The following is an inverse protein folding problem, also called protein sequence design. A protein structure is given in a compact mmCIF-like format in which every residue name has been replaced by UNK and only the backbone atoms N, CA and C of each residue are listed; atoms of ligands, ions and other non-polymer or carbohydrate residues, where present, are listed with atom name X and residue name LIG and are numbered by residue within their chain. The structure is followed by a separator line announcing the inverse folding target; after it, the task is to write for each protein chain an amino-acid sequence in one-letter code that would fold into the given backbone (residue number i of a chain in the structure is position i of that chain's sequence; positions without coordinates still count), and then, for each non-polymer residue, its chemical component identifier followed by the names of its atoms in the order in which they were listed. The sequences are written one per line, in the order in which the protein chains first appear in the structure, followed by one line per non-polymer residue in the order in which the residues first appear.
data_IF_526869300466
#
_entry.id   IF_526869300466
#
_cell.length_a   1.000
_cell.length_b   1.000
_cell.length_c   1.000
_cell.angle_alpha   90.00
_cell.angle_beta   90.00
_cell.angle_gamma   90.00
#
_symmetry.space_group_name_H-M   'P 1'
#
loop_
_entity.id
_entity.type
_entity.pdbx_description
1 polymer ?
#
# COMPACT_ATOMS: atom_id res chain seq x y z
N UNK A 1 35.30 -11.47 -12.37
CA UNK A 1 33.55 -12.41 -12.67
C UNK A 1 33.58 -11.98 -10.86
N UNK A 2 33.06 -11.36 -10.17
CA UNK A 2 31.44 -11.56 -9.78
C UNK A 2 31.16 -12.57 -8.98
N UNK A 3 30.94 -12.35 -7.99
CA UNK A 3 30.45 -11.99 -6.76
C UNK A 3 30.62 -12.30 -5.66
N UNK A 4 30.80 -11.04 -4.97
CA UNK A 4 30.96 -10.80 -3.13
C UNK A 4 29.74 -10.56 -2.74
N UNK A 5 29.15 -11.42 -1.93
CA UNK A 5 27.54 -11.45 -1.08
C UNK A 5 27.79 -10.57 -0.21
N UNK A 6 27.49 -9.12 -0.18
CA UNK A 6 27.21 -8.19 0.97
C UNK A 6 26.17 -8.69 1.91
N UNK A 7 25.70 -8.27 3.20
CA UNK A 7 25.08 -8.66 4.52
C UNK A 7 23.60 -7.60 3.96
N UNK A 8 22.56 -8.52 3.86
CA UNK A 8 21.23 -8.04 3.52
C UNK A 8 20.41 -6.79 4.67
N UNK A 9 20.18 -6.29 3.33
CA UNK A 9 19.15 -4.96 4.33
C UNK A 9 18.12 -5.19 4.51
N UNK A 10 17.57 -6.66 5.09
CA UNK A 10 16.35 -7.30 5.47
C UNK A 10 16.04 -7.45 6.47
N UNK A 11 15.38 -6.02 7.29
CA UNK A 11 15.36 -5.73 8.53
C UNK A 11 14.11 -5.33 9.32
N UNK A 12 13.69 -4.91 8.17
CA UNK A 12 12.01 -4.57 8.63
C UNK A 12 10.88 -4.90 7.66
N UNK A 13 11.45 -4.84 6.16
CA UNK A 13 9.87 -5.52 5.28
C UNK A 13 9.79 -6.51 5.63
N UNK A 14 10.80 -8.05 5.75
CA UNK A 14 10.34 -9.53 6.50
C UNK A 14 9.58 -9.16 7.88
N UNK A 15 9.40 -7.67 8.48
CA UNK A 15 8.99 -8.09 9.99
C UNK A 15 7.78 -7.76 9.45
N UNK A 16 7.06 -6.65 9.16
CA UNK A 16 5.88 -6.20 8.49
C UNK A 16 5.23 -7.22 7.82
N UNK A 17 5.88 -8.47 7.47
CA UNK A 17 5.52 -9.54 6.31
C UNK A 17 4.84 -10.65 7.40
N UNK A 18 6.18 -11.17 7.85
CA UNK A 18 5.73 -11.89 9.38
C UNK A 18 5.02 -11.46 10.41
N UNK A 19 4.44 -10.26 10.68
CA UNK A 19 3.52 -9.98 11.79
C UNK A 19 2.19 -9.73 10.53
N UNK A 20 2.28 -10.01 9.94
CA UNK A 20 0.80 -10.02 8.86
C UNK A 20 0.76 -11.59 8.57
N UNK A 21 1.55 -12.58 8.71
CA UNK A 21 1.53 -13.59 8.51
C UNK A 21 1.19 -14.24 9.66
N UNK A 22 1.39 -14.52 10.71
CA UNK A 22 1.07 -14.38 11.96
C UNK A 22 -0.15 -14.87 12.45
N UNK A 23 -0.43 -16.14 12.79
CA UNK A 23 -1.83 -16.97 12.71
C UNK A 23 -2.89 -16.97 11.88
N UNK A 24 -2.79 -17.90 10.93
CA UNK A 24 -4.31 -18.53 10.27
C UNK A 24 -4.27 -19.89 11.44
N UNK A 25 -5.49 -19.85 12.44
CA UNK A 25 -5.76 -21.31 12.76
C UNK A 25 -6.18 -22.19 11.57
N UNK A 26 -5.18 -23.56 11.62
CA UNK A 26 -5.44 -24.48 10.29
C UNK A 26 -7.03 -24.82 11.16
N UNK A 27 -7.87 -24.63 10.56
CA UNK A 27 -9.55 -26.04 10.65
C UNK A 27 -8.75 -27.31 10.52
N UNK A 28 -9.29 -28.12 11.17
CA UNK A 28 -9.21 -29.43 10.92
C UNK A 28 -10.63 -29.82 10.40
N UNK A 29 -11.00 -30.19 9.50
CA UNK A 29 -12.70 -30.57 8.81
C UNK A 29 -13.26 -31.74 10.04
N UNK A 30 -13.90 -31.59 10.31
CA UNK A 30 -15.10 -32.18 11.11
C UNK A 30 -15.69 -33.25 9.76
N UNK A 31 -15.85 -34.55 10.76
CA UNK A 31 -16.41 -35.66 9.47
C UNK A 31 -17.70 -36.02 10.16
N UNK A 32 -18.57 -35.45 9.47
CA UNK A 32 -20.44 -35.79 9.52
C UNK A 32 -20.26 -37.34 8.90
N UNK A 33 -20.91 -37.96 9.74
CA UNK A 33 -21.31 -39.49 9.42
C UNK A 33 -22.60 -39.67 8.39
N UNK A 34 -22.59 -40.71 7.41
CA UNK A 34 -22.81 -42.43 7.08
C UNK A 34 -24.38 -41.53 6.50
N UNK A 35 -24.29 -41.88 4.86
CA UNK A 35 -25.96 -41.65 4.31
C UNK A 35 -25.26 -42.84 3.14
N UNK A 36 -26.32 -43.73 3.44
CA UNK A 36 -26.05 -44.94 2.43
C UNK A 36 -26.21 -45.59 0.61
N UNK A 37 -24.99 -45.80 0.25
CA UNK A 37 -25.07 -47.13 -0.88
C UNK A 37 -26.21 -46.35 -2.19
N UNK A 38 -25.56 -46.46 -3.33
CA UNK A 38 -25.92 -46.74 -4.72
C UNK A 38 -25.52 -47.37 -5.37
N UNK A 39 -25.12 -48.53 -6.64
CA UNK A 39 -24.06 -48.71 -7.44
C UNK A 39 -23.98 -48.35 -8.67
N UNK A 40 -22.99 -48.30 -9.48
CA UNK A 40 -22.43 -47.37 -10.82
C UNK A 40 -21.19 -47.94 -11.46
N UNK A 41 -21.56 -49.37 -12.10
CA UNK A 41 -20.20 -50.26 -13.27
C UNK A 41 -18.90 -49.54 -13.57
N UNK A 42 -17.64 -50.11 -13.40
CA UNK A 42 -16.71 -50.02 -14.13
C UNK A 42 -17.08 -50.53 -15.40
N UNK A 43 -16.07 -49.70 -16.15
CA UNK A 43 -15.65 -50.29 -17.79
C UNK A 43 -14.23 -50.13 -17.78
N UNK A 44 -13.75 -51.11 -18.35
CA UNK A 44 -11.81 -50.92 -18.79
C UNK A 44 -11.86 -50.23 -19.90
N UNK A 45 -10.95 -49.60 -20.67
CA UNK A 45 -10.08 -49.89 -21.84
C UNK A 45 -8.58 -49.41 -21.41
N UNK A 46 -7.89 -50.96 -21.79
CA UNK A 46 -6.18 -51.08 -22.11
C UNK A 46 -6.07 -50.88 -22.91
N UNK A 47 -4.57 -50.74 -23.13
CA UNK A 47 -3.58 -50.81 -24.28
C UNK A 47 -3.00 -49.32 -24.77
N UNK A 48 -1.85 -48.89 -25.15
CA UNK A 48 0.08 -49.69 -25.35
C UNK A 48 0.68 -49.23 -25.53
N UNK A 49 2.09 -48.65 -25.62
CA UNK A 49 2.28 -49.47 -24.03
C UNK A 49 4.14 -50.08 -24.68
N UNK A 50 5.29 -49.30 -24.40
CA UNK A 50 6.98 -49.70 -24.61
C UNK A 50 7.86 -49.26 -23.36
N UNK A 51 8.68 -50.14 -23.51
CA UNK A 51 9.70 -50.30 -22.34
C UNK A 51 11.00 -49.54 -22.15
N UNK A 52 11.78 -49.37 -21.13
CA UNK A 52 12.78 -48.23 -21.00
C UNK A 52 12.85 -48.13 -19.85
N UNK A 53 13.70 -49.25 -19.22
CA UNK A 53 13.79 -49.24 -17.59
C UNK A 53 15.10 -48.08 -16.94
N UNK A 54 15.65 -48.08 -16.10
CA UNK A 54 16.82 -47.40 -15.15
C UNK A 54 16.50 -46.42 -14.75
N UNK A 55 15.87 -45.93 -13.86
CA UNK A 55 15.22 -44.23 -13.08
C UNK A 55 14.69 -43.85 -12.05
N UNK A 56 14.43 -45.12 -10.92
CA UNK A 56 13.67 -44.79 -10.29
C UNK A 56 14.23 -45.49 -8.52
N UNK A 57 15.12 -44.33 -8.09
CA UNK A 57 15.08 -44.36 -6.83
C UNK A 57 15.69 -42.84 -6.50
N UNK A 58 15.37 -41.54 -6.94
CA UNK A 58 15.72 -40.12 -6.52
C UNK A 58 14.69 -39.43 -6.39
N UNK A 59 13.67 -39.71 -6.23
CA UNK A 59 12.57 -38.82 -6.21
C UNK A 59 11.43 -38.71 -5.52
N UNK A 60 11.63 -39.35 -4.52
CA UNK A 60 10.26 -39.99 -3.51
C UNK A 60 10.55 -39.01 -2.07
N UNK A 61 11.70 -38.48 -1.98
CA UNK A 61 12.08 -37.80 -0.96
C UNK A 61 11.84 -36.84 -0.35
N UNK A 62 11.42 -36.19 -1.93
CA UNK A 62 10.80 -34.30 -1.94
C UNK A 62 9.22 -34.66 -1.63
N UNK A 63 8.30 -35.40 -0.75
CA UNK A 63 7.15 -35.05 -0.71
C UNK A 63 6.39 -35.07 0.74
N UNK A 64 7.68 -35.33 1.75
CA UNK A 64 7.39 -36.26 3.30
C UNK A 64 8.64 -34.86 4.14
N UNK A 65 8.67 -33.66 3.62
CA UNK A 65 8.83 -32.57 4.97
C UNK A 65 10.27 -33.03 5.74
N UNK A 66 11.48 -33.61 4.99
CA UNK A 66 12.68 -33.79 5.48
C UNK A 66 13.73 -32.51 5.34
N UNK A 67 14.33 -32.28 6.53
CA UNK A 67 15.98 -31.39 6.01
C UNK A 67 16.95 -32.53 6.10
N UNK A 68 17.30 -31.36 4.63
CA UNK A 68 18.75 -32.18 4.08
C UNK A 68 19.84 -32.31 4.87
N UNK A 69 20.54 -33.13 5.17
CA UNK A 69 21.50 -33.44 6.03
C UNK A 69 23.00 -33.09 5.36
N UNK A 70 24.08 -32.87 6.23
CA UNK A 70 25.48 -32.62 5.71
C UNK A 70 26.16 -33.67 5.12
N UNK A 71 25.49 -35.13 5.32
CA UNK A 71 25.77 -36.44 4.94
C UNK A 71 25.65 -36.73 3.19
N UNK A 72 24.26 -36.00 2.92
CA UNK A 72 23.46 -36.28 1.82
C UNK A 72 24.36 -35.64 0.13
N UNK A 73 24.97 -34.35 0.80
CA UNK A 73 25.99 -33.48 0.03
C UNK A 73 27.28 -34.40 0.10
N UNK A 74 27.83 -35.10 0.87
CA UNK A 74 29.05 -36.29 0.90
C UNK A 74 28.74 -37.01 -0.20
N UNK A 75 27.86 -37.79 -0.30
CA UNK A 75 27.38 -38.66 -0.95
C UNK A 75 27.67 -38.34 -3.16
N UNK A 76 26.87 -37.02 -3.01
CA UNK A 76 26.89 -36.86 -4.45
C UNK A 76 28.20 -35.83 -4.77
N UNK A 77 29.14 -35.59 -3.89
CA UNK A 77 30.65 -35.43 -4.01
C UNK A 77 31.54 -36.65 -4.63
N UNK A 78 31.22 -38.02 -3.96
CA UNK A 78 32.06 -38.96 -4.24
C UNK A 78 31.08 -39.52 -5.74
N UNK A 79 30.10 -39.21 -6.17
CA UNK A 79 30.00 -39.39 -6.82
C UNK A 79 30.26 -39.09 -8.24
N UNK A 80 29.95 -37.54 -8.16
CA UNK A 80 31.21 -36.91 -8.80
C UNK A 80 32.87 -36.91 -9.44
N UNK A 81 33.00 -37.14 -8.07
CA UNK A 81 35.11 -37.35 -7.97
C UNK A 81 34.89 -38.64 -8.82
N UNK A 82 33.89 -40.08 -8.60
CA UNK A 82 34.19 -40.82 -9.59
C UNK A 82 33.85 -41.18 -10.94
N UNK A 83 32.90 -39.80 -11.37
CA UNK A 83 32.85 -39.53 -13.25
C UNK A 83 34.28 -39.00 -13.57
N UNK A 84 34.59 -38.29 -13.03
CA UNK A 84 36.54 -38.06 -13.40
C UNK A 84 37.11 -38.25 -13.54
N UNK A 85 37.01 -39.31 -12.37
CA UNK A 85 38.23 -40.47 -12.69
C UNK A 85 38.23 -41.88 -13.66
N UNK A 86 37.24 -41.48 -14.48
CA UNK A 86 36.49 -42.45 -16.02
C UNK A 86 37.31 -42.33 -16.86
N UNK A 87 38.08 -41.53 -16.81
CA UNK A 87 38.30 -40.58 -18.36
C UNK A 87 39.34 -40.54 -18.65
N UNK A 88 40.38 -41.74 -18.48
CA UNK A 88 41.85 -41.55 -18.44
C UNK A 88 42.56 -42.09 -19.63
N UNK A 89 42.92 -40.98 -21.09
CA UNK A 89 43.70 -41.24 -21.71
C UNK A 89 44.63 -41.20 -21.44
N UNK A 90 45.54 -42.04 -21.95
CA UNK A 90 47.17 -42.58 -21.40
C UNK A 90 48.06 -41.16 -22.12
N UNK A 91 49.21 -41.01 -21.63
CA UNK A 91 50.57 -41.50 -21.92
C UNK A 91 51.92 -41.12 -21.28
N UNK A 92 52.77 -41.86 -21.35
CA UNK A 92 54.17 -42.28 -20.35
C UNK A 92 54.58 -41.87 -19.37
N UNK A 93 54.99 -42.80 -18.53
CA UNK A 93 55.66 -43.04 -17.33
C UNK A 93 57.51 -42.26 -17.67
N UNK A 94 58.41 -42.32 -16.77
CA UNK A 94 58.17 -42.75 -15.08
C UNK A 94 59.21 -42.19 -14.09
N UNK A 95 58.31 -43.17 -12.77
CA UNK A 95 59.02 -42.78 -11.66
C UNK A 95 59.99 -42.17 -10.92
N UNK A 96 59.74 -41.77 -10.17
CA UNK A 96 60.95 -41.55 -8.51
C UNK A 96 60.09 -40.10 -7.98
N UNK A 97 60.44 -40.82 -6.52
CA UNK A 97 60.05 -41.58 -5.45
C UNK A 97 59.60 -41.29 -4.51
N UNK A 98 59.86 -42.00 -2.81
CA UNK A 98 58.81 -41.62 -2.00
C UNK A 98 60.43 -41.06 -1.13
N UNK A 99 59.40 -40.23 -0.15
CA UNK A 99 59.78 -40.06 1.41
C UNK A 99 59.26 -38.42 1.90
N UNK A 100 58.30 -38.61 2.90
CA UNK A 100 58.01 -37.88 3.97
C UNK A 100 58.84 -36.66 4.45
N UNK A 101 58.06 -35.55 4.48
CA UNK A 101 58.91 -34.39 5.69
C UNK A 101 57.60 -34.38 6.81
N UNK A 102 58.14 -34.75 8.10
CA UNK A 102 57.05 -34.14 9.12
C UNK A 102 57.77 -32.84 9.22
N UNK A 103 56.61 -32.33 10.19
CA UNK A 103 56.08 -31.59 11.57
C UNK A 103 57.10 -30.48 11.62
N UNK A 104 56.25 -29.44 11.28
CA UNK A 104 56.56 -28.12 12.15
C UNK A 104 55.47 -27.17 11.92
N UNK A 105 55.15 -26.17 12.94
CA UNK A 105 53.97 -24.70 12.77
C UNK A 105 52.79 -24.93 13.07
N UNK A 106 52.92 -25.76 14.23
CA UNK A 106 51.67 -24.72 14.76
C UNK A 106 52.13 -23.77 15.62
N UNK A 107 51.60 -22.13 15.60
CA UNK A 107 51.95 -21.03 16.06
C UNK A 107 51.70 -20.23 15.40
N UNK A 108 50.72 -19.58 14.37
CA UNK A 108 50.39 -18.44 14.08
C UNK A 108 49.03 -18.51 13.45
N UNK A 109 48.15 -18.59 14.55
CA UNK A 109 46.57 -18.39 14.74
C UNK A 109 46.07 -17.63 15.63
N UNK A 110 46.75 -16.92 16.39
CA UNK A 110 45.69 -16.22 17.92
C UNK A 110 46.73 -14.88 18.26
N UNK A 111 46.37 -13.61 17.01
CA UNK A 111 46.23 -12.58 16.70
C UNK A 111 45.83 -11.84 15.78
N UNK A 112 44.51 -11.35 15.56
CA UNK A 112 44.05 -11.05 14.68
C UNK A 112 42.50 -10.97 14.29
N UNK A 113 41.44 -10.48 15.71
CA UNK A 113 40.05 -10.57 16.08
C UNK A 113 39.84 -9.78 16.99
N UNK A 114 40.19 -8.34 16.81
CA UNK A 114 39.76 -7.20 17.52
C UNK A 114 39.13 -5.80 16.78
N UNK A 115 38.30 -5.72 16.99
CA UNK A 115 37.71 -4.49 16.83
C UNK A 115 37.52 -3.98 15.39
N UNK A 116 36.72 -4.80 14.75
CA UNK A 116 35.64 -3.97 13.50
C UNK A 116 34.30 -3.49 14.53
N UNK A 117 34.67 -2.29 14.72
CA UNK A 117 33.03 -1.28 15.59
C UNK A 117 31.92 -1.90 14.12
N UNK A 118 30.77 -2.40 14.59
CA UNK A 118 29.85 -2.91 14.19
C UNK A 118 29.38 -1.07 13.76
N UNK A 119 29.70 -0.73 12.65
CA UNK A 119 28.63 0.65 12.20
C UNK A 119 27.30 -0.06 11.95
N UNK A 120 26.21 0.47 13.15
CA UNK A 120 24.74 0.13 13.15
C UNK A 120 24.02 1.01 12.28
N UNK A 121 24.64 0.81 11.07
CA UNK A 121 23.88 1.47 9.91
C UNK A 121 22.44 1.57 10.16
N UNK A 122 21.93 2.64 10.52
CA UNK A 122 20.48 2.93 11.26
C UNK A 122 19.19 2.48 9.42
N UNK A 123 18.34 1.34 9.66
CA UNK A 123 17.85 1.21 8.88
C UNK A 123 16.97 2.25 7.89
N UNK A 124 17.10 2.69 6.41
CA UNK A 124 16.69 3.36 5.76
C UNK A 124 15.29 3.65 5.92
N UNK A 125 15.07 4.66 6.24
CA UNK A 125 13.15 4.78 6.28
C UNK A 125 12.52 4.11 4.81
N UNK A 126 11.58 3.29 5.35
CA UNK A 126 10.66 2.87 3.99
C UNK A 126 10.75 4.03 2.84
N UNK A 127 10.91 3.87 1.46
CA UNK A 127 10.31 4.75 0.45
C UNK A 127 9.24 5.48 0.58
N UNK A 128 9.14 6.64 0.59
CA UNK A 128 7.77 7.46 -0.05
C UNK A 128 6.88 7.91 -1.32
N UNK A 129 6.66 8.02 -1.77
CA UNK A 129 4.91 6.86 -0.81
C UNK A 129 4.42 5.93 -0.75
N UNK A 130 3.51 5.46 -0.09
CA UNK A 130 3.57 4.18 0.60
C UNK A 130 2.12 4.08 0.39
N UNK A 131 1.38 3.00 -0.16
CA UNK A 131 -0.21 1.86 0.47
C UNK A 131 0.16 0.77 0.51
N UNK A 132 -0.30 0.53 1.67
CA UNK A 132 -0.82 -1.51 1.63
C UNK A 132 -1.66 -1.61 2.72
N UNK A 133 -2.53 -3.07 1.86
CA UNK A 133 -3.36 -3.54 3.10
C UNK A 133 -2.67 -4.80 4.02
N UNK A 134 -3.15 -4.57 5.00
CA UNK A 134 -2.45 -5.39 6.21
C UNK A 134 -3.23 -5.86 7.18
N UNK A 135 -3.82 -7.08 6.65
CA UNK A 135 -4.88 -8.03 7.19
C UNK A 135 -6.48 -6.71 6.91
N UNK A 136 -6.83 -6.40 8.48
CA UNK A 136 -8.06 -5.99 8.47
C UNK A 136 -7.78 -4.22 8.06
N UNK A 137 -6.76 -4.01 8.01
CA UNK A 137 -6.23 -2.23 7.81
C UNK A 137 -5.83 -1.90 6.23
N UNK A 138 -5.70 -0.81 6.27
CA UNK A 138 -5.00 -0.09 5.40
C UNK A 138 -4.17 1.11 5.90
N UNK A 139 -2.95 1.32 5.23
CA UNK A 139 -1.82 2.24 5.77
C UNK A 139 -1.61 2.46 4.29
N UNK A 140 -1.90 4.43 4.35
CA UNK A 140 -1.18 4.88 3.61
C UNK A 140 0.31 6.19 3.92
N UNK A 141 0.67 6.06 3.20
CA UNK A 141 1.74 7.19 3.82
C UNK A 141 2.14 8.19 3.14
N UNK A 142 2.11 9.89 2.34
CA UNK A 142 2.55 10.61 1.86
C UNK A 142 3.95 10.53 1.14
N UNK A 143 4.19 12.06 0.74
CA UNK A 143 5.38 12.28 -0.37
C UNK A 143 6.36 12.84 1.01
N UNK A 144 5.47 13.38 3.00
CA UNK A 144 5.80 13.88 3.35
C UNK A 144 6.22 13.12 4.68
N UNK A 145 5.67 11.57 4.64
CA UNK A 145 5.75 10.57 5.97
C UNK A 145 4.95 10.94 6.77
N UNK A 146 3.22 11.64 6.46
CA UNK A 146 2.33 11.63 7.16
C UNK A 146 1.90 10.22 6.66
N UNK A 147 1.60 9.43 7.67
CA UNK A 147 0.72 8.32 7.47
C UNK A 147 -0.75 8.09 8.36
N UNK A 148 -1.61 7.50 7.63
CA UNK A 148 -3.35 7.53 7.88
C UNK A 148 -3.15 5.48 7.79
N UNK A 149 -3.01 5.06 9.23
CA UNK A 149 -3.47 3.46 9.24
C UNK A 149 -5.05 3.59 9.53
N UNK A 150 -6.02 2.90 8.56
CA UNK A 150 -7.48 2.96 8.70
C UNK A 150 -7.72 1.14 8.58
N UNK A 151 -8.95 1.22 9.49
CA UNK A 151 -9.36 0.13 9.85
C UNK A 151 -10.50 -0.41 8.97
N UNK A 152 -10.31 -1.01 8.24
CA UNK A 152 -11.65 -1.42 6.75
C UNK A 152 -11.60 -2.69 7.22
N UNK A 153 -12.17 -3.23 8.37
CA UNK A 153 -13.03 -5.32 8.41
C UNK A 153 -14.09 -4.96 7.64
N UNK A 154 -14.90 -5.96 7.82
CA UNK A 154 -16.16 -6.16 6.61
C UNK A 154 -17.20 -5.22 7.14
N UNK A 155 -17.32 -4.70 6.16
CA UNK A 155 -18.65 -3.96 6.18
C UNK A 155 -19.95 -4.28 6.44
N UNK A 156 -20.49 -5.74 6.22
CA UNK A 156 -21.61 -6.33 6.60
C UNK A 156 -22.07 -6.23 8.26
N UNK A 157 -21.57 -5.60 8.99
CA UNK A 157 -21.94 -5.41 10.48
C UNK A 157 -21.66 -3.93 10.93
N UNK A 158 -22.33 -3.50 12.18
CA UNK A 158 -21.92 -2.54 12.62
C UNK A 158 -20.98 -2.35 13.67
N UNK A 159 -19.86 -1.66 13.28
CA UNK A 159 -18.19 -2.11 13.86
C UNK A 159 -18.17 -0.36 14.70
N UNK A 160 -16.46 -0.65 14.96
CA UNK A 160 -15.93 0.72 15.80
C UNK A 160 -14.72 0.77 14.43
N UNK A 161 -15.27 2.03 13.85
CA UNK A 161 -14.24 2.76 13.09
C UNK A 161 -13.25 3.10 14.09
N UNK A 162 -11.60 3.05 13.21
CA UNK A 162 -10.36 3.46 13.90
C UNK A 162 -9.80 4.06 12.64
N UNK A 163 -9.12 4.96 12.82
CA UNK A 163 -8.07 6.09 12.42
C UNK A 163 -7.09 6.46 13.06
N UNK A 164 -5.78 5.75 12.52
CA UNK A 164 -4.78 6.67 13.28
C UNK A 164 -3.90 7.11 12.10
N UNK A 165 -3.66 8.71 12.72
CA UNK A 165 -2.73 9.30 11.73
C UNK A 165 -1.80 10.11 12.91
N UNK A 166 -0.46 10.20 11.73
CA UNK A 166 0.66 10.78 12.15
C UNK A 166 1.46 11.24 11.77
N UNK A 167 2.03 12.78 11.45
CA UNK A 167 2.93 13.77 11.22
C UNK A 167 4.34 13.00 11.15
N UNK A 168 5.39 13.60 10.56
CA UNK A 168 6.32 13.13 10.33
C UNK A 168 7.69 14.13 11.15
N UNK A 169 8.89 13.90 11.71
CA UNK A 169 10.04 14.26 12.61
C UNK A 169 9.52 14.03 13.94
N UNK A 170 10.32 13.99 14.61
CA UNK A 170 10.44 13.57 16.23
C UNK A 170 9.07 13.92 16.99
N UNK A 171 8.96 15.70 16.95
CA UNK A 171 7.47 16.03 17.58
C UNK A 171 6.01 15.99 16.23
N UNK A 172 6.09 15.11 15.63
CA UNK A 172 4.96 14.40 14.56
C UNK A 172 4.33 14.41 15.72
N UNK A 173 2.86 15.30 15.42
CA UNK A 173 1.59 14.59 16.17
C UNK A 173 0.63 13.30 15.66
N UNK A 174 0.28 12.83 17.00
CA UNK A 174 -0.45 11.47 16.84
C UNK A 174 -1.58 11.42 17.34
N UNK A 175 -2.70 11.37 16.33
CA UNK A 175 -3.82 11.08 16.62
C UNK A 175 -4.74 9.40 16.44
N UNK A 176 -5.60 9.23 17.54
CA UNK A 176 -6.50 8.25 17.23
C UNK A 176 -7.81 8.74 17.30
N UNK A 177 -8.65 8.59 16.53
CA UNK A 177 -10.38 8.44 16.26
C UNK A 177 -10.28 6.77 15.87
N UNK A 178 -11.71 7.15 17.36
CA UNK A 178 -12.36 5.93 17.20
C UNK A 178 -13.83 6.82 16.64
N UNK A 179 -14.49 5.83 15.47
CA UNK A 179 -15.84 6.19 15.16
C UNK A 179 -17.11 5.42 15.44
N UNK A 180 -18.29 5.64 15.73
CA UNK A 180 -18.93 4.66 16.13
C UNK A 180 -20.69 5.03 15.72
N UNK A 181 -21.89 4.80 16.68
CA UNK A 181 -22.79 5.37 16.37
C UNK A 181 -23.38 6.42 17.60
N UNK A 182 -24.41 7.14 17.25
CA UNK A 182 -24.90 8.53 17.63
C UNK A 182 -25.37 8.02 19.36
N UNK A 183 -25.35 6.89 19.61
CA UNK A 183 -25.73 6.63 20.92
C UNK A 183 -24.63 5.89 21.81
N UNK A 184 -23.60 5.97 21.77
CA UNK A 184 -21.92 5.99 22.11
C UNK A 184 -22.19 6.95 23.59
N UNK A 185 -21.82 6.45 24.31
CA UNK A 185 -22.20 7.28 25.88
C UNK A 185 -21.09 7.28 26.66
N UNK A 186 -19.77 6.05 26.71
CA UNK A 186 -18.85 6.35 27.89
C UNK A 186 -18.01 5.27 26.90
N UNK A 187 -16.61 4.42 27.75
CA UNK A 187 -15.95 4.19 27.43
C UNK A 187 -16.28 2.51 26.42
N UNK A 188 -15.13 2.46 25.25
CA UNK A 188 -14.76 1.54 24.71
C UNK A 188 -14.20 0.05 26.03
N UNK A 189 -14.52 -0.93 25.02
CA UNK A 189 -13.84 -1.98 25.87
C UNK A 189 -12.59 -2.69 24.77
N UNK A 190 -11.48 -3.38 25.11
CA UNK A 190 -10.79 -3.84 24.67
C UNK A 190 -10.99 -5.49 25.31
N UNK A 191 -11.37 -6.18 24.13
CA UNK A 191 -11.30 -7.59 25.03
C UNK A 191 -11.98 -7.85 26.04
N UNK A 192 -12.95 -7.42 26.38
CA UNK A 192 -13.67 -7.61 27.37
C UNK A 192 -13.48 -6.40 28.46
N UNK A 193 -12.33 -6.03 28.89
CA UNK A 193 -11.67 -4.69 29.54
C UNK A 193 -12.47 -3.49 29.11
N UNK A 194 -12.54 -2.33 30.19
CA UNK A 194 -12.76 -0.73 29.63
C UNK A 194 -11.65 -0.31 29.70
N UNK A 195 -11.06 0.24 28.32
CA UNK A 195 -10.65 1.23 27.73
C UNK A 195 -10.21 2.51 28.41
N UNK A 196 -10.39 2.84 29.34
CA UNK A 196 -10.25 4.11 30.07
C UNK A 196 -8.99 4.75 29.31
N UNK A 197 -9.23 5.46 29.16
CA UNK A 197 -8.54 7.18 28.58
C UNK A 197 -9.36 8.41 28.72
N UNK A 198 -9.05 9.24 28.55
CA UNK A 198 -9.34 11.00 28.75
C UNK A 198 -10.12 11.29 27.07
N UNK A 199 -10.83 10.18 26.77
CA UNK A 199 -11.54 10.29 25.46
C UNK A 199 -12.25 12.21 25.42
N UNK A 200 -11.66 12.49 24.19
CA UNK A 200 -12.27 13.81 23.77
C UNK A 200 -14.30 13.07 23.08
N UNK A 201 -14.82 13.08 23.26
CA UNK A 201 -15.99 12.53 22.76
C UNK A 201 -16.73 13.84 21.30
N UNK A 202 -17.08 13.65 20.57
CA UNK A 202 -17.78 14.47 19.46
C UNK A 202 -19.39 13.49 19.65
N UNK A 203 -20.34 14.26 19.59
CA UNK A 203 -21.30 13.74 18.69
C UNK A 203 -22.11 14.48 17.73
N UNK A 204 -22.02 13.84 16.51
CA UNK A 204 -22.73 14.50 15.21
C UNK A 204 -23.47 13.54 14.65
N UNK A 205 -23.19 13.54 12.91
CA UNK A 205 -24.17 12.08 12.48
C UNK A 205 -23.49 11.01 12.59
N UNK A 206 -22.27 10.73 13.45
CA UNK A 206 -22.02 9.51 14.23
C UNK A 206 -20.92 10.00 15.73
N UNK A 207 -20.95 9.58 16.05
CA UNK A 207 -19.64 9.61 17.83
C UNK A 207 -18.62 9.42 17.16
N UNK A 208 -17.57 10.27 17.64
CA UNK A 208 -16.29 10.22 17.22
C UNK A 208 -15.97 10.15 19.27
N UNK A 209 -14.64 9.64 19.45
CA UNK A 209 -13.82 9.60 20.68
C UNK A 209 -12.17 9.54 20.09
N UNK A 210 -11.67 10.69 20.75
CA UNK A 210 -10.36 11.26 20.08
C UNK A 210 -9.72 11.37 21.48
N UNK A 211 -7.94 10.70 21.00
CA UNK A 211 -6.96 11.12 21.29
C UNK A 211 -6.09 11.45 21.20
N UNK A 212 -5.05 12.10 21.87
CA UNK A 212 -4.01 12.42 20.76
C UNK A 212 -2.57 12.34 22.17
N UNK A 213 -1.27 12.93 21.05
CA UNK A 213 0.11 12.72 21.87
C UNK A 213 -0.13 11.92 22.67
N UNK A 214 0.61 11.99 23.90
CA UNK A 214 0.72 11.07 24.98
C UNK A 214 -0.44 9.87 25.24
N UNK A 215 -1.64 10.26 25.28
CA UNK A 215 -3.00 9.45 25.34
C UNK A 215 -3.22 8.10 24.43
N UNK A 216 -3.22 8.79 23.34
CA UNK A 216 -3.02 7.97 21.85
C UNK A 216 -1.49 7.02 22.21
N UNK A 217 -0.89 7.66 22.43
CA UNK A 217 0.66 6.68 22.40
C UNK A 217 0.16 5.29 23.49
N UNK A 218 -0.58 5.91 24.58
CA UNK A 218 -0.44 4.82 25.55
C UNK A 218 -1.84 4.19 25.28
N UNK A 219 -3.19 4.32 24.79
CA UNK A 219 -3.68 3.25 23.95
C UNK A 219 -3.05 2.62 23.03
N UNK A 220 -2.67 3.37 21.93
CA UNK A 220 -2.38 2.36 20.79
C UNK A 220 -1.82 1.23 21.32
N UNK A 221 -0.71 1.32 22.27
CA UNK A 221 0.29 0.09 22.75
C UNK A 221 -0.31 -0.79 23.23
N UNK A 222 -1.86 -0.69 24.05
CA UNK A 222 -2.74 -1.84 24.62
C UNK A 222 -3.63 -2.18 23.59
N UNK A 223 -3.54 -1.47 22.52
CA UNK A 223 -4.89 -1.57 21.34
C UNK A 223 -3.74 -3.08 20.16
N UNK A 224 -2.89 -2.28 20.01
CA UNK A 224 -1.74 -3.37 19.43
C UNK A 224 -1.85 -4.63 19.90
N UNK A 225 -1.93 -4.89 21.03
CA UNK A 225 -2.03 -6.44 21.44
C UNK A 225 -3.03 -6.84 22.04
N UNK A 226 -4.33 -6.44 21.73
CA UNK A 226 -5.65 -6.95 21.82
C UNK A 226 -6.65 -7.24 20.63
N UNK A 227 -7.49 -7.98 20.73
CA UNK A 227 -7.99 -8.56 19.66
C UNK A 227 -9.41 -8.40 19.05
N UNK A 228 -9.78 -7.81 19.89
CA UNK A 228 -11.15 -7.11 19.50
C UNK A 228 -11.86 -5.71 20.36
N UNK A 229 -12.19 -4.78 19.78
CA UNK A 229 -12.88 -3.30 20.07
C UNK A 229 -14.10 -3.52 20.15
N UNK A 230 -14.97 -2.99 21.15
CA UNK A 230 -16.57 -2.88 21.26
C UNK A 230 -16.47 -1.25 21.72
N UNK A 231 -17.18 -0.65 21.46
CA UNK A 231 -17.81 0.40 22.47
C UNK A 231 -18.66 -0.03 23.56
N UNK A 232 -19.59 0.93 23.93
CA UNK A 232 -19.73 0.59 25.11
C UNK A 232 -21.41 0.17 24.70
N UNK A 233 -21.68 0.02 23.63
CA UNK A 233 -23.24 -0.28 23.69
C UNK A 233 -23.60 -1.87 23.82
N UNK A 234 -24.78 -2.98 23.87
CA UNK A 234 -24.67 -3.96 23.98
C UNK A 234 -23.43 -5.42 23.94
N UNK A 235 -23.19 -5.61 24.63
CA UNK A 235 -21.94 -6.75 24.08
C UNK A 235 -22.21 -7.39 22.85
N UNK A 236 -21.29 -7.39 21.26
CA UNK A 236 -21.62 -7.73 20.42
C UNK A 236 -22.22 -7.20 19.12
N UNK A 237 -23.41 -5.93 20.08
CA UNK A 237 -23.83 -5.10 18.24
C UNK A 237 -22.89 -4.58 17.62
N UNK A 238 -22.09 -4.02 17.79
CA UNK A 238 -20.96 -3.28 17.14
C UNK A 238 -19.49 -3.73 17.63
N UNK A 239 -18.68 -5.06 16.81
CA UNK A 239 -17.14 -5.08 17.07
C UNK A 239 -16.34 -5.66 15.88
N UNK A 240 -15.07 -4.73 16.72
CA UNK A 240 -14.10 -4.29 15.31
C UNK A 240 -12.69 -5.34 15.75
N UNK A 241 -12.30 -6.15 14.59
CA UNK A 241 -11.26 -6.83 14.73
C UNK A 241 -10.00 -5.52 14.57
N UNK A 242 -8.82 -6.34 15.44
CA UNK A 242 -7.60 -5.66 15.46
C UNK A 242 -6.34 -6.91 15.20
N UNK A 243 -6.50 -7.21 14.12
CA UNK A 243 -5.98 -7.89 13.49
C UNK A 243 -4.98 -7.31 12.33
N UNK A 244 -3.61 -7.03 12.39
CA UNK A 244 -3.13 -6.58 11.61
C UNK A 244 -2.63 -4.93 12.07
N UNK A 245 -3.05 -4.90 13.20
CA UNK A 245 -2.72 -3.38 14.08
C UNK A 245 -1.21 -3.53 14.25
N UNK A 246 -0.60 -4.34 14.78
CA UNK A 246 1.02 -4.03 15.49
C UNK A 246 1.56 -4.17 13.87
N UNK A 247 1.11 -5.10 12.40
CA UNK A 247 1.61 -4.76 11.65
C UNK A 247 1.52 -3.27 10.47
N UNK A 248 0.55 -2.45 10.85
CA UNK A 248 0.15 -1.57 10.62
C UNK A 248 0.87 -0.60 10.82
N UNK A 249 0.88 -0.23 12.48
CA UNK A 249 1.73 0.52 13.40
C UNK A 249 3.17 0.38 12.95
N UNK A 250 3.79 -0.62 12.67
CA UNK A 250 5.07 -0.84 12.40
C UNK A 250 5.31 -0.12 11.26
N UNK A 251 4.81 -0.31 10.19
CA UNK A 251 4.88 0.01 8.90
C UNK A 251 5.02 1.78 9.06
N UNK A 252 4.40 2.37 10.13
CA UNK A 252 3.97 3.51 10.01
C UNK A 252 5.54 4.24 10.91
N UNK A 253 5.66 2.92 12.08
CA UNK A 253 6.98 3.25 12.93
C UNK A 253 8.29 3.41 11.16
N UNK A 254 8.28 2.75 10.76
CA UNK A 254 9.41 1.96 9.41
C UNK A 254 9.12 3.37 8.64
N UNK A 255 8.27 3.59 7.82
CA UNK A 255 8.35 4.90 7.26
C UNK A 255 8.66 6.13 7.40
N UNK A 256 8.21 6.24 8.88
CA UNK A 256 8.46 7.48 9.86
C UNK A 256 10.27 7.69 10.35
N UNK A 257 10.97 6.40 10.15
CA UNK A 257 12.20 6.14 10.78
C UNK A 257 12.30 6.23 12.61
N UNK A 258 11.26 5.55 12.77
CA UNK A 258 11.24 5.54 14.50
C UNK A 258 11.40 4.21 14.87
N UNK A 259 11.63 3.22 14.32
CA UNK A 259 12.12 1.75 14.72
C UNK A 259 13.30 1.95 15.35
N UNK A 260 13.21 1.56 16.94
CA UNK A 260 14.21 1.95 17.80
C UNK A 260 14.41 3.45 18.28
N UNK A 261 13.31 4.17 17.91
CA UNK A 261 13.01 5.33 18.80
C UNK A 261 12.26 5.43 20.29
N UNK A 262 12.35 6.08 21.01
CA UNK A 262 11.63 6.00 22.00
C UNK A 262 9.88 6.08 21.92
N UNK A 263 9.64 7.14 20.76
CA UNK A 263 8.47 7.21 20.45
C UNK A 263 7.95 6.30 19.46
N UNK A 264 8.57 5.06 19.57
CA UNK A 264 7.62 4.07 18.40
C UNK A 264 6.37 3.15 19.17
N UNK A 265 5.27 3.22 18.12
CA UNK A 265 4.48 2.43 18.47
C UNK A 265 4.95 0.95 18.56
N UNK A 266 5.42 0.52 17.93
CA UNK A 266 5.70 -0.73 18.07
C UNK A 266 7.24 -1.35 18.70
N UNK A 267 8.51 -0.93 18.10
CA UNK A 267 9.76 -1.28 19.01
C UNK A 267 10.03 -0.19 19.23
N UNK A 268 10.08 0.48 20.34
CA UNK A 268 10.60 1.63 21.05
C UNK A 268 11.71 1.45 21.91
N UNK A 269 12.80 2.11 21.64
CA UNK A 269 13.99 2.15 21.82
C UNK A 269 15.25 3.49 22.27
N UNK A 270 16.10 3.12 22.04
CA UNK A 270 16.90 4.72 22.41
C UNK A 270 18.59 4.01 21.39
N UNK A 271 18.80 3.62 20.20
CA UNK A 271 19.05 3.68 19.15
C UNK A 271 18.47 4.57 17.79
N UNK A 272 17.84 5.11 18.03
CA UNK A 272 17.45 6.70 17.08
C UNK A 272 17.20 7.85 17.82
N UNK A 273 18.09 9.08 17.49
CA UNK A 273 17.79 10.06 18.12
C UNK A 273 16.69 10.72 17.49
N UNK A 274 16.10 12.03 17.53
CA UNK A 274 15.09 12.91 16.92
C UNK A 274 15.94 13.42 15.82
N UNK A 275 16.92 14.07 15.64
CA UNK A 275 17.66 14.66 14.45
C UNK A 275 17.61 13.69 13.68
N UNK A 276 17.42 12.33 13.41
CA UNK A 276 17.76 11.33 12.74
C UNK A 276 15.90 11.27 11.96
N UNK A 277 15.28 11.93 12.79
CA UNK A 277 13.60 11.02 12.22
C UNK A 277 12.95 12.25 10.82
N UNK A 278 13.36 11.67 9.76
CA UNK A 278 12.77 12.46 8.44
C UNK A 278 11.72 13.14 8.67
N UNK A 279 12.12 14.39 8.07
CA UNK A 279 10.86 15.69 8.12
C UNK A 279 10.90 16.08 6.44
N UNK A 280 10.19 15.42 5.61
CA UNK A 280 10.81 15.90 4.15
C UNK A 280 9.63 17.41 3.72
N UNK A 281 9.93 18.35 3.04
CA UNK A 281 9.15 18.89 2.62
C UNK A 281 8.37 19.15 1.86
N UNK A 282 7.15 19.45 1.63
CA UNK A 282 6.10 19.72 0.73
C UNK A 282 6.60 20.86 -0.41
N UNK A 283 6.49 19.77 -2.09
CA UNK A 283 6.90 20.25 -2.76
C UNK A 283 6.07 21.48 -3.08
N UNK A 284 6.19 22.80 -3.57
CA UNK A 284 5.70 23.87 -4.07
C UNK A 284 4.86 23.50 -5.22
N UNK A 285 3.71 24.06 -5.41
CA UNK A 285 2.90 24.33 -6.41
C UNK A 285 2.23 25.72 -6.20
N UNK A 286 2.71 26.54 -7.78
CA UNK A 286 2.71 27.98 -7.98
C UNK A 286 0.95 28.22 -7.64
N UNK A 287 1.25 29.20 -6.77
CA UNK A 287 -0.21 30.14 -6.83
C UNK A 287 -0.89 30.44 -8.14
N UNK A 288 -1.94 30.11 -7.89
CA UNK A 288 -3.15 30.39 -9.15
C UNK A 288 -3.22 31.90 -9.00
N UNK A 289 -3.32 32.77 -10.27
CA UNK A 289 -3.49 34.27 -10.55
C UNK A 289 -5.06 34.10 -10.77
N UNK A 290 -6.14 34.66 -10.34
CA UNK A 290 -7.25 34.50 -11.21
C UNK A 290 -7.56 35.49 -12.32
N UNK A 291 -8.14 34.58 -13.72
CA UNK A 291 -7.90 35.29 -14.87
C UNK A 291 -9.19 36.22 -15.38
N UNK A 292 -9.38 37.10 -16.17
CA UNK A 292 -10.11 37.80 -16.45
C UNK A 292 -11.45 36.81 -16.68
N UNK A 293 -12.79 36.88 -16.41
CA UNK A 293 -13.82 36.18 -16.72
C UNK A 293 -13.68 35.94 -18.04
N UNK A 294 -14.03 34.96 -19.15
CA UNK A 294 -14.73 34.88 -20.11
C UNK A 294 -15.99 36.01 -20.99
N UNK A 295 -15.73 37.05 -21.99
CA UNK A 295 -16.56 37.35 -22.32
C UNK A 295 -17.43 36.41 -23.22
N UNK A 296 -18.71 37.03 -23.53
CA UNK A 296 -19.65 36.85 -24.44
C UNK A 296 -19.27 35.55 -25.80
N UNK A 297 -18.09 36.76 -26.48
CA UNK A 297 -18.17 36.26 -27.36
C UNK A 297 -16.73 35.17 -27.73
N UNK A 298 -15.93 34.86 -26.63
CA UNK A 298 -15.26 34.49 -25.96
C UNK A 298 -15.67 33.20 -25.69
N UNK A 299 -16.97 33.25 -25.06
CA UNK A 299 -17.52 31.61 -24.89
C UNK A 299 -18.79 31.23 -26.47
N UNK A 300 -18.31 32.13 -26.90
CA UNK A 300 -19.59 31.56 -27.90
C UNK A 300 -18.56 31.01 -29.70
N UNK A 301 -17.58 31.27 -28.99
CA UNK A 301 -16.56 30.66 -30.09
C UNK A 301 -16.04 29.50 -29.41
N UNK A 302 -15.51 29.76 -28.25
CA UNK A 302 -15.03 28.55 -27.67
C UNK A 302 -16.26 27.11 -27.65
N UNK A 303 -17.29 27.58 -26.72
CA UNK A 303 -18.31 26.61 -27.23
C UNK A 303 -18.62 25.94 -28.71
N UNK A 304 -18.71 26.93 -29.90
CA UNK A 304 -18.66 25.77 -31.47
C UNK A 304 -17.40 24.80 -31.67
N UNK A 305 -16.06 25.43 -31.33
CA UNK A 305 -15.05 24.34 -31.60
C UNK A 305 -14.74 23.37 -30.69
N UNK A 306 -15.93 23.41 -29.99
CA UNK A 306 -15.31 22.41 -28.36
C UNK A 306 -16.58 21.33 -28.32
N UNK A 307 -17.84 22.10 -28.96
CA UNK A 307 -18.78 20.95 -29.57
C UNK A 307 -18.74 20.38 -30.26
N UNK A 308 -18.29 20.67 -31.94
CA UNK A 308 -17.69 20.26 -33.14
C UNK A 308 -16.83 19.00 -32.52
N UNK A 309 -15.60 19.23 -31.77
CA UNK A 309 -14.51 18.32 -31.01
C UNK A 309 -15.74 17.22 -30.53
N UNK A 310 -16.54 17.61 -29.52
CA UNK A 310 -16.83 16.71 -28.92
C UNK A 310 -17.68 15.88 -30.00
N UNK A 311 -18.62 16.46 -30.89
CA UNK A 311 -19.46 15.55 -31.89
C UNK A 311 -18.55 14.65 -33.00
N UNK A 312 -17.38 14.94 -33.00
CA UNK A 312 -16.38 13.88 -33.87
C UNK A 312 -15.98 13.17 -33.27
N UNK A 313 -15.97 13.14 -32.08
CA UNK A 313 -15.19 12.13 -31.02
C UNK A 313 -16.30 11.60 -30.25
N UNK A 314 -18.07 11.71 -30.88
CA UNK A 314 -18.92 11.19 -30.23
C UNK A 314 -19.16 10.91 -28.87
N UNK A 315 -18.42 12.13 -28.33
CA UNK A 315 -18.35 12.72 -26.71
C UNK A 315 -20.05 13.31 -26.56
N UNK A 316 -21.20 13.34 -27.58
CA UNK A 316 -22.56 13.73 -27.17
C UNK A 316 -23.65 12.73 -27.71
N UNK A 317 -23.20 11.76 -27.86
CA UNK A 317 -23.93 10.16 -27.92
C UNK A 317 -24.04 9.65 -26.11
N UNK A 318 -25.73 10.10 -25.90
CA UNK A 318 -25.51 9.79 -24.68
C UNK A 318 -26.66 8.53 -24.85
N UNK A 319 -26.04 7.13 -24.03
CA UNK A 319 -27.11 6.03 -23.44
C UNK A 319 -27.93 6.16 -22.35
N UNK A 320 -28.00 7.04 -21.82
CA UNK A 320 -28.94 7.85 -20.73
C UNK A 320 -29.24 9.27 -20.85
N UNK A 321 -30.74 9.88 -20.62
CA UNK A 321 -31.45 10.86 -20.74
C UNK A 321 -31.03 12.12 -20.31
N UNK A 322 -29.87 12.04 -19.87
CA UNK A 322 -28.76 13.29 -19.62
C UNK A 322 -27.90 13.98 -20.84
N UNK A 323 -28.53 15.11 -20.60
CA UNK A 323 -27.73 15.83 -21.81
C UNK A 323 -26.38 16.41 -21.69
N UNK A 324 -25.25 16.57 -22.26
CA UNK A 324 -24.03 16.92 -22.00
C UNK A 324 -24.18 17.96 -21.52
N UNK A 325 -23.20 18.49 -20.84
CA UNK A 325 -22.85 19.65 -20.01
C UNK A 325 -22.00 20.75 -20.24
N UNK A 326 -21.76 21.21 -21.06
CA UNK A 326 -20.19 22.37 -21.75
C UNK A 326 -20.33 22.92 -20.38
N UNK A 327 -18.69 23.48 -19.71
CA UNK A 327 -18.76 24.31 -18.72
C UNK A 327 -17.43 24.93 -19.08
N UNK A 328 -17.41 26.55 -18.78
CA UNK A 328 -16.23 27.02 -19.12
C UNK A 328 -15.52 28.32 -18.54
N UNK A 329 -14.20 27.53 -17.93
CA UNK A 329 -13.59 28.24 -17.13
C UNK A 329 -12.15 29.59 -17.95
N UNK A 330 -12.35 30.30 -17.48
CA UNK A 330 -10.44 31.16 -17.84
C UNK A 330 -9.39 30.89 -17.12
N UNK A 331 -8.25 30.30 -17.89
CA UNK A 331 -7.61 29.74 -17.47
C UNK A 331 -6.34 30.48 -16.98
N UNK A 332 -5.70 31.16 -17.86
CA UNK A 332 -5.42 32.62 -18.06
C UNK A 332 -5.60 33.66 -18.80
N UNK A 333 -4.97 34.43 -19.42
CA UNK A 333 -5.65 36.00 -20.33
C UNK A 333 -5.41 35.04 -21.79
N UNK A 334 -5.47 34.10 -22.22
CA UNK A 334 -4.66 33.41 -23.23
C UNK A 334 -5.64 32.38 -23.08
N UNK A 335 -5.86 31.09 -22.17
CA UNK A 335 -6.72 30.05 -22.72
C UNK A 335 -7.44 30.28 -20.99
N UNK A 336 -8.90 29.17 -21.68
CA UNK A 336 -9.63 28.86 -21.12
C UNK A 336 -9.81 27.20 -21.11
N UNK A 337 -10.29 27.23 -20.20
CA UNK A 337 -11.12 25.58 -19.91
C UNK A 337 -12.29 25.00 -20.02
N UNK A 338 -12.45 24.36 -21.14
CA UNK A 338 -13.58 23.39 -21.39
C UNK A 338 -13.64 22.31 -21.07
N UNK A 339 -14.48 22.05 -19.65
CA UNK A 339 -14.80 20.74 -19.07
C UNK A 339 -16.46 20.23 -19.38
N UNK A 340 -16.49 19.38 -20.51
CA UNK A 340 -17.76 18.61 -21.02
C UNK A 340 -17.85 17.46 -20.12
N UNK A 341 -19.35 17.71 -19.47
CA UNK A 341 -19.58 15.85 -18.94
C UNK A 341 -20.77 15.71 -19.68
N UNK A 342 -20.59 13.86 -19.63
CA UNK A 342 -21.50 13.48 -20.94
C UNK A 342 -21.93 12.04 -20.77
N UNK A 343 -22.72 11.33 -20.85
CA UNK A 343 -23.04 9.88 -20.97
C UNK A 343 -23.41 9.89 -19.25
N UNK A 344 -23.86 10.78 -18.08
CA UNK A 344 -24.36 10.36 -17.10
C UNK A 344 -25.44 9.83 -16.84
N UNK A 345 -25.10 8.97 -15.25
CA UNK A 345 -25.92 8.39 -15.19
C UNK A 345 -26.35 8.75 -13.33
N UNK A 346 -27.08 8.22 -11.89
CA UNK A 346 -26.87 8.85 -10.99
C UNK A 346 -25.43 8.15 -10.60
N UNK A 347 -24.50 8.24 -10.89
CA UNK A 347 -23.30 7.09 -10.27
C UNK A 347 -22.20 7.71 -10.87
N UNK A 348 -21.99 7.76 -12.53
CA UNK A 348 -21.31 8.22 -13.21
C UNK A 348 -21.49 9.24 -14.11
N UNK A 349 -20.71 9.93 -14.33
CA UNK A 349 -20.66 10.46 -15.74
C UNK A 349 -19.70 10.43 -16.79
N UNK A 350 -18.88 10.18 -18.12
CA UNK A 350 -17.54 10.85 -18.48
C UNK A 350 -17.35 12.12 -18.94
N UNK A 351 -16.14 12.46 -18.73
CA UNK A 351 -16.05 14.03 -18.92
C UNK A 351 -14.45 14.09 -20.29
N UNK A 352 -14.81 15.09 -20.55
CA UNK A 352 -13.23 15.74 -21.79
C UNK A 352 -13.38 16.74 -21.38
N UNK A 353 -11.85 17.17 -21.10
CA UNK A 353 -11.33 18.14 -20.51
C UNK A 353 -10.38 19.32 -21.55
N UNK A 354 -10.69 20.06 -22.14
CA UNK A 354 -10.10 20.84 -23.23
C UNK A 354 -9.30 22.59 -22.84
N UNK A 355 -8.10 22.44 -23.30
CA UNK A 355 -7.34 23.37 -23.22
C UNK A 355 -7.19 24.65 -24.86
N UNK A 356 -8.15 25.65 -24.83
CA UNK A 356 -8.62 26.39 -25.61
C UNK A 356 -8.19 27.60 -25.45
N UNK A 357 -7.32 28.18 -26.79
CA UNK A 357 -7.03 29.54 -26.16
C UNK A 357 -8.69 30.56 -27.04
N UNK A 358 -8.16 31.50 -25.99
CA UNK A 358 -8.92 32.79 -26.08
C UNK A 358 -10.12 34.05 -27.00
N UNK A 359 -8.40 33.67 -27.78
CA UNK A 359 -8.74 34.18 -29.33
C UNK A 359 -9.06 33.25 -30.40
N UNK A 360 -9.45 34.18 -31.80
CA UNK A 360 -9.90 33.55 -32.93
C UNK A 360 -8.48 33.66 -34.00
N UNK A 361 -8.44 32.77 -34.35
CA UNK A 361 -8.85 31.45 -34.28
C UNK A 361 -9.11 30.24 -33.05
N UNK A 362 -9.73 30.02 -32.85
CA UNK A 362 -10.26 29.26 -31.50
C UNK A 362 -9.27 27.81 -31.53
N UNK A 363 -8.22 27.26 -30.80
CA UNK A 363 -7.48 26.64 -31.13
C UNK A 363 -7.86 25.86 -30.29
N UNK A 364 -7.74 24.46 -30.24
CA UNK A 364 -7.68 23.04 -29.11
C UNK A 364 -6.51 22.67 -29.01
N UNK A 365 -5.93 22.43 -27.21
CA UNK A 365 -4.99 21.95 -27.18
C UNK A 365 -5.06 20.51 -25.58
N UNK A 366 -4.24 20.02 -25.65
CA UNK A 366 -4.36 18.95 -24.39
C UNK A 366 -4.30 19.98 -23.04
N UNK A 367 -4.82 19.49 -21.81
CA UNK A 367 -4.52 19.90 -20.94
C UNK A 367 -3.82 18.56 -20.02
N UNK A 368 -2.62 18.88 -19.71
CA UNK A 368 -1.74 18.64 -19.01
C UNK A 368 -1.63 18.40 -17.76
N UNK A 369 -1.03 17.19 -17.61
CA UNK A 369 -1.13 16.71 -15.81
C UNK A 369 0.34 16.12 -15.62
N UNK A 370 0.47 16.80 -14.52
CA UNK A 370 1.81 16.33 -13.82
C UNK A 370 2.13 16.28 -12.34
N UNK A 371 1.96 14.53 -12.39
CA UNK A 371 1.96 14.10 -10.83
C UNK A 371 3.22 13.11 -11.19
N UNK A 372 4.15 13.15 -9.82
CA UNK A 372 5.07 12.36 -9.45
C UNK A 372 5.19 10.92 -9.96
N UNK A 373 6.08 10.45 -10.44
CA UNK A 373 6.92 9.31 -10.73
C UNK A 373 6.33 8.01 -9.60
N UNK A 374 5.58 7.43 -9.52
CA UNK A 374 5.12 6.90 -8.41
C UNK A 374 4.35 5.21 -8.55
N UNK A 375 4.59 4.55 -7.99
CA UNK A 375 4.07 3.23 -8.37
C UNK A 375 2.15 2.87 -7.50
N UNK A 376 2.15 4.26 -6.54
CA UNK A 376 0.95 4.02 -5.33
C UNK A 376 0.12 5.81 -5.95
N UNK A 377 1.17 6.66 -6.38
CA UNK A 377 0.43 8.16 -6.65
C UNK A 377 -0.11 7.33 -8.44
N UNK A 378 -1.81 6.88 -8.14
CA UNK A 378 -2.53 6.81 -9.65
C UNK A 378 -3.18 7.02 -9.41
N UNK A 379 -3.11 8.94 -10.68
CA UNK A 379 -4.29 9.59 -10.75
C UNK A 379 -5.48 8.38 -11.50
N UNK A 380 -7.02 8.72 -11.14
CA UNK A 380 -8.43 8.48 -11.89
C UNK A 380 -9.15 9.89 -12.30
N UNK A 381 -8.98 10.66 -13.01
CA UNK A 381 -9.61 11.25 -12.99
C UNK A 381 -10.87 11.22 -13.63
N UNK A 382 -12.21 10.33 -13.31
CA UNK A 382 -13.53 10.63 -13.70
C UNK A 382 -14.41 10.70 -12.94
N UNK A 383 -15.71 10.13 -13.25
CA UNK A 383 -16.88 10.15 -12.31
C UNK A 383 -17.45 11.08 -12.01
N UNK A 384 -16.55 12.22 -11.09
CA UNK A 384 -17.28 13.66 -10.84
C UNK A 384 -15.36 14.41 -10.89
N UNK A 385 -16.14 15.42 -11.83
CA UNK A 385 -15.12 16.59 -12.00
C UNK A 385 -15.46 17.67 -11.75
N UNK A 386 -15.04 18.93 -11.34
CA UNK A 386 -15.56 20.26 -10.48
C UNK A 386 -14.22 21.04 -10.72
N UNK A 387 -14.53 22.26 -11.46
CA UNK A 387 -13.16 23.17 -11.56
C UNK A 387 -13.65 24.64 -10.43
N UNK A 388 -12.80 24.94 -9.44
CA UNK A 388 -12.91 25.86 -8.46
C UNK A 388 -12.49 27.36 -9.65
N UNK A 389 -13.06 27.81 -10.07
CA UNK A 389 -11.96 28.97 -11.23
C UNK A 389 -11.71 29.90 -10.12
N UNK A 390 -11.89 30.70 -8.79
CA UNK A 390 -11.18 31.43 -7.67
C UNK A 390 -10.15 30.76 -7.23
N UNK A 391 -9.47 29.60 -7.43
CA UNK A 391 -8.45 28.90 -7.14
C UNK A 391 -7.60 28.43 -8.53
N UNK A 392 -7.93 27.99 -9.48
CA UNK A 392 -7.53 27.62 -10.69
C UNK A 392 -7.74 26.03 -10.28
N UNK A 393 -8.34 25.53 -9.31
CA UNK A 393 -8.07 24.05 -8.97
C UNK A 393 -9.11 22.97 -9.60
N UNK A 394 -9.10 21.91 -9.51
CA UNK A 394 -9.73 20.93 -10.30
C UNK A 394 -9.62 19.95 -8.89
N UNK A 395 -10.90 19.44 -8.51
CA UNK A 395 -11.04 18.10 -8.14
C UNK A 395 -11.96 17.15 -8.95
N UNK A 396 -11.58 15.85 -8.48
CA UNK A 396 -11.74 14.69 -8.84
C UNK A 396 -12.34 13.83 -8.05
N UNK A 397 -13.67 13.02 -7.66
CA UNK A 397 -13.77 12.10 -7.06
C UNK A 397 -13.82 10.70 -7.82
N UNK A 398 -13.55 9.76 -8.44
CA UNK A 398 -13.82 8.65 -8.98
C UNK A 398 -13.83 7.47 -7.92
N UNK A 399 -15.06 7.05 -8.09
CA UNK A 399 -15.70 5.85 -6.99
C UNK A 399 -15.39 4.43 -7.61
N UNK A 400 -15.27 3.07 -6.99
CA UNK A 400 -15.07 1.94 -7.48
C UNK A 400 -15.91 1.00 -7.39
N UNK A 401 -17.55 1.27 -6.45
CA UNK A 401 -18.78 0.89 -6.08
C UNK A 401 -19.70 1.42 -5.06
N UNK A 402 -21.28 1.25 -5.39
CA UNK A 402 -21.93 1.74 -4.71
C UNK A 402 -22.95 0.38 -3.49
N UNK A 403 -23.06 1.15 -2.78
CA UNK A 403 -22.94 2.47 -1.37
C UNK A 403 -21.58 1.78 -1.07
N UNK A 404 -20.75 1.76 -1.40
CA UNK A 404 -19.26 1.61 -1.26
C UNK A 404 -18.01 2.55 -1.23
N UNK A 405 -18.17 3.14 0.25
CA UNK A 405 -16.64 4.85 -0.46
C UNK A 405 -15.33 3.99 -0.42
N UNK A 406 -14.71 3.58 -1.38
CA UNK A 406 -13.80 3.96 -1.97
C UNK A 406 -13.27 3.91 -3.32
N UNK A 407 -12.36 4.30 -4.11
CA UNK A 407 -11.74 4.80 -4.83
C UNK A 407 -10.42 5.75 -4.85
N UNK A 408 -10.94 6.89 -5.63
CA UNK A 408 -9.67 7.88 -5.90
C UNK A 408 -9.99 9.18 -5.42
N UNK A 409 -9.55 10.09 -4.42
CA UNK A 409 -10.44 11.65 -4.15
C UNK A 409 -8.97 12.20 -4.80
N UNK A 410 -8.82 12.96 -5.87
CA UNK A 410 -7.82 13.95 -6.25
C UNK A 410 -8.09 15.57 -5.89
N UNK A 411 -6.99 16.29 -6.34
CA UNK A 411 -7.21 17.70 -6.29
C UNK A 411 -5.94 18.34 -7.26
N UNK A 412 -5.83 18.95 -7.71
CA UNK A 412 -5.08 19.49 -8.99
C UNK A 412 -5.11 21.15 -9.01
N UNK A 413 -4.16 21.93 -9.27
CA UNK A 413 -4.20 23.21 -9.67
C UNK A 413 -3.53 23.71 -10.78
N UNK A 414 -3.67 24.65 -11.77
CA UNK A 414 -3.33 25.55 -13.09
C UNK A 414 -1.97 26.22 -12.48
N UNK A 415 -0.80 25.95 -12.80
CA UNK A 415 0.50 26.39 -12.44
C UNK A 415 0.57 27.45 -13.83
N UNK A 416 -0.20 27.91 -14.86
CA UNK A 416 -0.25 28.81 -16.02
C UNK A 416 0.46 28.02 -17.12
N UNK A 417 0.24 26.84 -17.30
CA UNK A 417 1.02 25.47 -18.37
C UNK A 417 0.23 24.54 -18.41
N UNK A 418 0.10 23.48 -17.11
CA UNK A 418 -0.71 22.26 -16.71
C UNK A 418 -1.30 22.19 -15.57
N UNK A 419 -1.96 21.45 -15.14
CA UNK A 419 -2.23 20.63 -13.89
C UNK A 419 -1.35 20.25 -12.76
N UNK A 420 -0.94 20.72 -11.64
CA UNK A 420 0.05 20.58 -11.15
C UNK A 420 -0.92 19.24 -10.02
N UNK A 421 -0.46 18.08 -9.26
CA UNK A 421 -1.33 17.42 -8.49
C UNK A 421 -1.00 18.09 -6.86
N UNK A 422 -1.80 18.48 -6.29
CA UNK A 422 -2.02 18.81 -5.15
C UNK A 422 -2.17 18.09 -3.79
N UNK A 423 -3.35 17.23 -3.84
CA UNK A 423 -3.21 16.11 -2.99
C UNK A 423 -3.42 14.70 -3.70
N UNK A 424 -3.14 14.23 -3.15
CA UNK A 424 -4.30 12.62 -3.52
C UNK A 424 -4.43 11.87 -2.18
N UNK A 425 -5.80 11.29 -2.00
CA UNK A 425 -6.12 10.55 -1.47
C UNK A 425 -6.62 9.27 -1.99
N UNK A 426 -6.35 7.97 -1.39
CA UNK A 426 -6.88 6.91 -2.37
C UNK A 426 -7.13 5.48 -0.84
N UNK A 427 -8.17 4.55 -1.17
CA UNK A 427 -8.29 3.54 -0.62
C UNK A 427 -9.41 2.46 -1.56
N UNK A 428 -8.74 1.48 -1.74
CA UNK A 428 -8.44 0.35 -2.77
C UNK A 428 -9.76 -0.45 -2.64
N UNK A 429 -9.76 -0.88 -1.45
CA UNK A 429 -10.74 -1.48 -0.44
C UNK A 429 -11.66 -1.02 0.26
N UNK A 430 -13.35 -1.02 -0.16
CA UNK A 430 -14.43 -0.26 0.35
C UNK A 430 -14.50 -1.50 1.61
N UNK A 431 -15.05 -0.37 2.55
CA UNK A 431 -15.17 -0.68 4.04
C UNK A 431 -15.85 0.68 4.33
N UNK A 432 -16.78 1.24 3.90
CA UNK A 432 -17.51 2.30 4.30
C UNK A 432 -17.13 3.32 4.90
N UNK A 433 -15.46 3.33 4.77
CA UNK A 433 -15.14 5.07 5.47
C UNK A 433 -15.48 6.22 4.43
N UNK A 434 -15.32 7.02 5.16
CA UNK A 434 -15.42 8.54 4.53
C UNK A 434 -14.14 9.07 3.79
N UNK A 435 -14.13 9.95 3.24
CA UNK A 435 -13.10 10.30 2.14
C UNK A 435 -12.13 11.09 2.92
N UNK A 436 -12.64 11.43 3.91
CA UNK A 436 -11.83 12.39 5.04
C UNK A 436 -11.20 11.36 5.45
N UNK A 437 -11.42 10.15 6.18
CA UNK A 437 -10.64 9.16 6.28
C UNK A 437 -9.73 8.10 5.68
N UNK A 438 -9.56 8.64 4.22
CA UNK A 438 -8.52 7.65 4.01
C UNK A 438 -7.30 8.08 3.89
N UNK A 439 -6.62 7.26 3.60
CA UNK A 439 -5.00 7.25 3.16
C UNK A 439 -4.30 8.18 2.07
N UNK A 440 -3.86 9.32 2.69
CA UNK A 440 -3.26 10.35 1.73
C UNK A 440 -1.50 9.90 1.62
N UNK A 441 -1.59 9.94 -0.51
CA UNK A 441 -0.35 9.17 -0.83
C UNK A 441 0.04 10.46 -1.54
N UNK A 442 -0.42 11.78 -1.98
CA UNK A 442 0.49 13.11 -2.06
C UNK A 442 -0.21 14.61 -1.16
N UNK A 443 0.80 14.81 -0.53
CA UNK A 443 0.05 16.58 -0.76
C UNK A 443 1.81 17.40 -0.90
N UNK A 444 1.12 18.78 -1.83
CA UNK A 444 2.19 19.20 -2.07
C UNK A 444 1.73 20.51 -1.39
N UNK A 445 2.46 22.35 -1.52
CA UNK A 445 1.85 23.33 -0.46
C UNK A 445 1.74 24.09 -2.27
N UNK A 446 0.29 24.21 -1.61
CA UNK A 446 -0.44 25.60 -2.60
C UNK A 446 -0.56 26.62 -1.97
#
# INVERSE_FOLDING_TARGET
MKAMVGPEQIGVGRAVEALAEERQPRFQPLVAGAGTFAQGKQQRADGSGHDGGSGVRAFDTARSGGAITTADFAHLARELWNHCAASGTRLSQPRQECSTMRATTWNWLALGLALLPGLATAAEPEPVPVYREIKDWIVGCDNTRFCTAVLADHPERMRVGMLVQREAGAWGNLHLTLVGSTDWSGEPMLDGQLLVAPWRMTRGVETTLELEGADAYAVLRQLRNGQRLVDDTRPGERVSSLQGLSAALLLMDAVQGRVGHYSALVRPGDSVADAQLPTPAKPQVPAFVAATALGAQEQAGITQVVMAKAAAENQLINEYDVAPKLELHALDDQHALALLSYNCNDFHCLYALYKVSREAPYTLGPLEFEAPSSPVVISRMRDAIEFYPGKGELHSYAKDDYPGSCGVEESWRYDGMRMRLLRLSRMDRCAEVGTDSWPVLWRSQG
#
